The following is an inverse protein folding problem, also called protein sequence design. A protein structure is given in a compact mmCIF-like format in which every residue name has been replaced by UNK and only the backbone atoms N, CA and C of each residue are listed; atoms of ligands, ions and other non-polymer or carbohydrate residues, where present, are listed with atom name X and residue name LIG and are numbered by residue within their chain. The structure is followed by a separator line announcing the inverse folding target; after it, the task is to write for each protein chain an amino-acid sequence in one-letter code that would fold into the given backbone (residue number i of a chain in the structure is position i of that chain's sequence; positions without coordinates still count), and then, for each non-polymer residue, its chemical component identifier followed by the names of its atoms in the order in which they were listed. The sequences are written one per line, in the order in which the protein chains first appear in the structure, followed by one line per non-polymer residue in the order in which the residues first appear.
data_IF_100591993029
#
_entry.id   IF_100591993029
#
_cell.length_a   1.000
_cell.length_b   1.000
_cell.length_c   1.000
_cell.angle_alpha   90.00
_cell.angle_beta   90.00
_cell.angle_gamma   90.00
#
_symmetry.space_group_name_H-M   'P 1'
#
loop_
_entity.id
_entity.type
_entity.pdbx_description
1 polymer ?
#
# COMPACT_ATOMS: atom_id res chain seq x y z
N UNK A 1 17.37 -19.37 19.13
CA UNK A 1 16.15 -18.70 19.60
C UNK A 1 14.71 -19.21 18.73
N UNK A 2 14.17 -19.65 19.56
CA UNK A 2 12.69 -19.85 19.11
C UNK A 2 12.00 -18.71 18.98
N UNK A 3 10.81 -18.61 17.82
CA UNK A 3 10.39 -17.84 17.98
C UNK A 3 9.00 -17.88 16.97
N UNK A 4 7.97 -16.93 17.18
CA UNK A 4 6.91 -17.09 16.00
C UNK A 4 6.62 -16.25 15.27
N UNK A 5 6.87 -16.50 13.80
CA UNK A 5 7.03 -15.10 13.24
C UNK A 5 7.60 -15.56 11.62
N UNK A 6 7.42 -14.48 10.60
CA UNK A 6 8.90 -14.73 9.15
C UNK A 6 10.07 -14.54 9.75
N UNK A 7 10.59 -15.40 8.95
CA UNK A 7 11.96 -15.17 8.96
C UNK A 7 12.60 -13.59 8.28
N UNK A 8 14.04 -13.37 8.38
CA UNK A 8 14.67 -12.21 7.95
C UNK A 8 14.46 -11.49 6.91
N UNK A 9 14.70 -12.88 5.89
CA UNK A 9 14.56 -12.46 4.56
C UNK A 9 12.75 -12.11 3.97
N UNK A 10 12.01 -12.61 4.96
CA UNK A 10 10.36 -12.42 4.47
C UNK A 10 9.61 -11.14 5.07
N UNK A 11 10.75 -10.67 6.22
CA UNK A 11 10.59 -9.32 6.82
C UNK A 11 10.80 -8.18 5.93
N UNK A 12 12.22 -8.36 5.51
CA UNK A 12 13.16 -7.17 4.86
C UNK A 12 12.12 -7.15 3.68
N UNK A 13 11.49 -8.31 2.94
CA UNK A 13 10.59 -7.69 1.58
C UNK A 13 9.58 -7.00 2.07
N UNK A 14 8.68 -7.66 3.12
CA UNK A 14 7.40 -7.17 3.26
C UNK A 14 7.79 -5.52 3.87
N UNK A 15 8.81 -5.21 4.45
CA UNK A 15 9.04 -4.13 4.91
C UNK A 15 9.36 -3.03 3.63
N UNK A 16 9.91 -3.06 2.58
CA UNK A 16 10.35 -2.60 1.54
C UNK A 16 9.30 -2.17 0.23
N UNK A 17 8.59 -1.55 0.76
CA UNK A 17 7.29 -1.05 -0.66
C UNK A 17 7.67 -1.73 -1.82
N UNK A 18 8.89 -1.29 -2.17
CA UNK A 18 9.21 -1.26 -3.79
C UNK A 18 9.09 -2.48 -4.31
N UNK A 19 10.14 -3.32 -3.33
CA UNK A 19 10.27 -4.94 -3.28
C UNK A 19 8.87 -5.85 -2.95
N UNK A 20 8.67 -5.39 -2.06
CA UNK A 20 6.72 -6.09 -1.86
C UNK A 20 6.44 -6.09 -3.38
N UNK A 21 5.94 -4.83 -3.73
CA UNK A 21 5.12 -4.70 -5.30
C UNK A 21 6.01 -5.05 -6.69
N UNK A 22 7.04 -5.39 -6.40
CA UNK A 22 7.75 -6.39 -7.34
C UNK A 22 7.26 -7.86 -7.47
N UNK A 23 7.90 -8.21 -6.47
CA UNK A 23 7.21 -9.50 -5.81
C UNK A 23 5.76 -10.04 -6.34
N UNK A 24 5.18 -8.88 -5.65
CA UNK A 24 3.46 -8.73 -6.00
C UNK A 24 3.01 -9.41 -7.67
N UNK A 25 3.69 -8.30 -8.36
CA UNK A 25 3.48 -8.42 -10.13
C UNK A 25 3.40 -9.21 -10.32
N UNK A 26 4.91 -9.78 -9.84
CA UNK A 26 5.60 -11.03 -10.64
C UNK A 26 4.89 -12.73 -10.13
N UNK A 27 3.79 -12.10 -9.39
CA UNK A 27 3.19 -13.66 -9.26
C UNK A 27 1.52 -13.25 -9.47
N UNK A 28 1.73 -12.10 -10.33
CA UNK A 28 -0.18 -11.67 -10.85
C UNK A 28 -1.09 -11.01 -9.69
N UNK A 29 -0.44 -10.86 -8.32
CA UNK A 29 -1.13 -10.42 -7.55
C UNK A 29 -1.40 -8.53 -7.64
N UNK A 30 -2.81 -7.95 -7.46
CA UNK A 30 -2.67 -7.04 -7.91
C UNK A 30 -2.26 -5.91 -6.32
N UNK A 31 -1.39 -5.08 -7.39
CA UNK A 31 -1.38 -4.14 -6.06
C UNK A 31 -1.08 -2.77 -7.00
N UNK A 32 -1.51 -1.45 -5.95
CA UNK A 32 -1.67 -0.41 -6.81
C UNK A 32 -0.36 -0.10 -7.71
N UNK A 33 -0.11 0.72 -8.80
CA UNK A 33 0.59 1.17 -9.82
C UNK A 33 1.39 2.22 -8.96
N UNK A 34 2.62 1.83 -9.33
CA UNK A 34 4.09 2.31 -8.81
C UNK A 34 5.21 2.99 -9.26
N UNK A 35 5.83 3.82 -8.94
CA UNK A 35 7.18 4.16 -9.61
C UNK A 35 8.12 5.05 -8.66
N UNK A 36 9.77 4.31 -8.59
CA UNK A 36 10.30 4.60 -7.54
C UNK A 36 10.84 6.34 -7.48
N UNK A 37 10.85 7.43 -7.06
CA UNK A 37 11.51 8.06 -7.34
C UNK A 37 12.86 8.45 -7.66
N UNK A 38 13.97 6.97 -7.53
CA UNK A 38 14.52 7.00 -8.63
C UNK A 38 15.09 6.90 -9.59
N UNK A 39 13.72 6.26 -10.07
CA UNK A 39 13.34 6.35 -11.55
C UNK A 39 13.21 8.02 -12.05
N UNK A 40 12.68 8.95 -11.42
CA UNK A 40 12.33 10.11 -11.56
C UNK A 40 13.19 11.15 -11.84
N UNK A 41 13.55 11.58 -12.99
CA UNK A 41 14.90 12.48 -13.24
C UNK A 41 14.01 14.06 -12.29
N UNK A 42 15.29 14.76 -12.06
CA UNK A 42 14.90 16.20 -11.24
C UNK A 42 14.27 17.43 -12.47
N UNK A 43 14.94 17.02 -13.70
CA UNK A 43 13.85 17.91 -15.17
C UNK A 43 12.08 17.14 -14.82
N UNK A 44 11.81 16.20 -14.63
CA UNK A 44 10.83 15.70 -14.38
C UNK A 44 9.87 16.15 -13.26
N UNK A 45 10.59 16.67 -12.24
CA UNK A 45 10.36 17.54 -11.16
C UNK A 45 9.73 18.67 -11.79
N UNK A 46 10.27 19.73 -12.83
CA UNK A 46 10.02 20.99 -12.53
C UNK A 46 9.22 21.15 -13.89
N UNK A 47 9.10 20.14 -14.76
CA UNK A 47 7.67 19.48 -15.82
C UNK A 47 6.68 19.10 -15.04
N UNK A 48 5.92 19.84 -15.76
CA UNK A 48 4.60 19.34 -15.12
C UNK A 48 3.83 17.71 -14.87
N UNK A 49 3.23 16.96 -14.08
CA UNK A 49 2.03 16.25 -13.81
C UNK A 49 1.95 15.27 -15.01
N UNK A 50 1.74 16.02 -16.11
CA UNK A 50 1.70 15.94 -17.52
C UNK A 50 3.10 15.46 -18.29
N UNK A 51 3.98 15.20 -17.95
CA UNK A 51 5.46 14.53 -17.94
C UNK A 51 4.93 13.16 -18.50
N UNK A 52 5.86 12.21 -19.76
CA UNK A 52 5.32 10.85 -20.10
C UNK A 52 5.81 9.67 -18.75
N UNK A 53 6.18 10.16 -17.36
CA UNK A 53 6.91 9.60 -16.48
C UNK A 53 5.50 9.57 -15.71
N UNK A 54 4.31 10.35 -15.75
CA UNK A 54 3.26 9.88 -14.97
C UNK A 54 1.71 9.45 -16.04
N UNK A 55 2.21 9.23 -17.00
CA UNK A 55 1.25 8.32 -18.13
C UNK A 55 0.56 7.21 -17.17
N UNK A 56 1.44 6.75 -16.71
CA UNK A 56 1.10 4.98 -15.99
C UNK A 56 0.39 5.53 -14.76
N UNK A 57 0.30 6.94 -14.40
CA UNK A 57 -1.21 7.02 -13.28
C UNK A 57 -1.96 7.73 -14.04
N UNK A 58 -2.27 8.21 -14.79
CA UNK A 58 -3.88 8.42 -15.36
C UNK A 58 -4.60 7.44 -16.07
N UNK A 59 -5.72 7.86 -16.23
CA UNK A 59 -6.44 9.19 -15.34
C UNK A 59 -6.64 9.30 -13.69
N UNK A 60 -5.64 8.98 -12.86
CA UNK A 60 -5.90 9.13 -11.62
C UNK A 60 -5.71 10.74 -11.01
N UNK A 61 -6.80 10.73 -10.07
CA UNK A 61 -7.28 12.56 -9.24
C UNK A 61 -5.77 12.75 -8.77
N UNK A 62 -5.14 11.72 -8.13
CA UNK A 62 -4.21 12.33 -7.26
C UNK A 62 -3.55 10.82 -6.77
N UNK A 63 -1.93 11.02 -6.53
CA UNK A 63 -1.25 10.03 -6.56
C UNK A 63 -0.90 10.29 -4.39
N UNK A 64 -0.36 9.30 -4.18
CA UNK A 64 0.36 9.18 -2.85
C UNK A 64 1.96 9.64 -3.14
N UNK A 65 3.12 10.17 -2.57
CA UNK A 65 4.44 9.85 -2.23
C UNK A 65 4.70 9.38 -1.11
N UNK A 66 5.01 7.83 -0.88
CA UNK A 66 5.39 7.16 0.18
C UNK A 66 7.24 7.32 0.85
N UNK A 67 7.56 7.00 1.54
CA UNK A 67 8.66 6.20 1.99
C UNK A 67 8.64 4.73 1.02
N UNK A 68 9.95 4.41 0.62
CA UNK A 68 9.81 2.81 0.19
C UNK A 68 9.73 2.12 1.70
N UNK A 69 10.44 2.52 2.50
CA UNK A 69 10.66 1.53 4.10
C UNK A 69 10.03 3.26 5.01
N UNK A 70 9.89 2.11 6.00
CA UNK A 70 8.90 3.00 7.13
C UNK A 70 7.03 2.27 7.35
N UNK A 71 7.10 2.49 8.32
CA UNK A 71 5.10 2.13 8.67
C UNK A 71 4.64 3.20 9.00
N UNK A 72 2.87 2.56 9.42
CA UNK A 72 2.72 4.25 10.61
C UNK A 72 2.20 5.00 9.38
N UNK A 73 1.95 5.25 8.55
CA UNK A 73 2.08 6.20 7.85
C UNK A 73 2.89 7.56 7.39
N UNK A 74 3.86 7.45 8.22
CA UNK A 74 5.10 8.31 8.60
C UNK A 74 5.16 8.55 7.04
N UNK A 75 5.43 10.09 6.26
CA UNK A 75 5.80 10.78 5.97
C UNK A 75 5.27 10.87 4.36
N UNK A 76 4.03 10.21 4.25
CA UNK A 76 3.01 10.03 2.96
C UNK A 76 2.56 11.60 2.77
N UNK A 77 2.58 12.04 1.36
CA UNK A 77 2.20 13.53 0.79
C UNK A 77 1.13 12.66 -0.19
N UNK A 78 0.38 13.50 -0.44
CA UNK A 78 -0.94 13.56 -1.25
C UNK A 78 -0.31 14.50 -2.38
N UNK A 79 -0.18 14.24 -3.97
CA UNK A 79 -0.06 14.85 -4.96
C UNK A 79 -1.72 14.88 -5.70
N UNK A 80 -1.48 15.88 -5.70
CA UNK A 80 -2.98 16.19 -6.78
C UNK A 80 -2.73 17.44 -7.61
N UNK A 81 -1.18 18.36 -7.67
CA UNK A 81 -1.38 19.43 -8.37
C UNK A 81 0.29 19.21 -8.74
N UNK A 82 0.58 20.58 -9.57
CA UNK A 82 2.36 20.51 -9.80
C UNK A 82 2.73 21.20 -8.24
N UNK A 83 2.01 21.95 -7.49
CA UNK A 83 2.45 22.43 -6.07
C UNK A 83 2.69 21.56 -5.19
N UNK A 84 1.80 20.59 -4.86
CA UNK A 84 2.09 19.73 -4.23
C UNK A 84 3.48 18.88 -4.35
N UNK A 85 3.25 18.43 -5.68
CA UNK A 85 4.37 17.54 -6.46
C UNK A 85 5.74 18.24 -5.70
N UNK A 86 5.86 19.19 -6.47
CA UNK A 86 7.43 20.53 -5.81
C UNK A 86 7.74 20.36 -4.37
N UNK A 87 6.68 20.92 -3.61
CA UNK A 87 6.38 20.81 -2.04
C UNK A 87 7.22 19.27 -1.38
N UNK A 88 6.49 18.18 -1.76
CA UNK A 88 6.48 16.84 -1.53
C UNK A 88 8.23 16.00 -1.59
N UNK A 89 8.54 16.32 -3.46
CA UNK A 89 9.51 16.43 -3.66
C UNK A 89 10.77 17.08 -2.35
N UNK A 90 10.53 18.13 -2.46
CA UNK A 90 12.13 18.73 -1.97
C UNK A 90 11.94 18.15 -0.38
N UNK A 91 10.47 18.05 0.43
CA UNK A 91 10.86 17.46 1.47
C UNK A 91 11.35 15.64 1.38
N UNK A 92 11.10 15.02 0.28
CA UNK A 92 11.79 14.11 0.00
C UNK A 92 13.30 13.89 -0.43
N UNK A 93 14.33 14.95 -1.16
CA UNK A 93 15.22 15.19 -1.47
C UNK A 93 15.85 15.04 -0.77
N UNK A 94 15.96 15.65 0.75
CA UNK A 94 16.50 15.87 1.42
C UNK A 94 16.87 14.99 2.60
N UNK A 95 16.04 13.64 2.19
CA UNK A 95 16.49 12.86 2.81
C UNK A 95 17.19 11.78 2.33
N UNK A 96 17.75 11.00 2.70
CA UNK A 96 18.32 9.61 2.02
C UNK A 96 17.88 8.34 1.96
N UNK A 97 16.70 8.94 2.33
CA UNK A 97 14.79 7.64 2.52
C UNK A 97 14.93 7.31 0.77
N UNK A 98 14.84 6.45 0.25
CA UNK A 98 13.78 6.07 -1.20
C UNK A 98 12.26 6.26 -1.11
N UNK A 99 11.86 6.66 -1.62
CA UNK A 99 10.10 7.04 -2.18
C UNK A 99 9.68 6.50 -3.16
N UNK A 100 8.31 6.58 -3.19
CA UNK A 100 7.98 5.94 -4.11
C UNK A 100 6.74 6.64 -4.62
N UNK A 101 5.98 7.06 -5.98
CA UNK A 101 4.87 7.54 -6.20
C UNK A 101 4.25 5.97 -6.51
N UNK A 102 3.00 6.08 -5.87
CA UNK A 102 1.38 5.40 -5.44
C UNK A 102 0.01 5.59 -6.08
N UNK A 103 -0.65 5.00 -7.13
CA UNK A 103 -1.61 5.30 -7.37
C UNK A 103 -2.80 5.08 -6.27
N UNK A 104 -3.37 6.16 -6.02
CA UNK A 104 -4.48 6.15 -5.29
C UNK A 104 -5.64 5.39 -5.60
N UNK A 105 -6.03 4.48 -5.10
CA UNK A 105 -6.82 3.34 -5.17
C UNK A 105 -8.30 3.79 -4.41
N UNK A 106 -9.34 4.31 -4.66
CA UNK A 106 -10.61 4.78 -4.58
C UNK A 106 -11.46 3.77 -3.55
N UNK A 107 -11.61 3.15 -2.30
CA UNK A 107 -12.12 1.99 -1.80
C UNK A 107 -12.40 1.88 -0.61
N UNK A 108 -12.87 0.70 -0.29
CA UNK A 108 -12.47 0.22 1.53
C UNK A 108 -11.10 0.08 1.64
N UNK A 109 -10.92 0.29 2.73
CA UNK A 109 -9.74 -0.58 3.63
C UNK A 109 -9.91 -1.73 4.09
N UNK A 110 -9.53 -2.96 4.11
CA UNK A 110 -9.76 -4.28 4.66
C UNK A 110 -8.52 -4.66 5.27
N UNK A 111 -8.43 -5.51 5.73
CA UNK A 111 -7.01 -6.46 6.46
C UNK A 111 -7.37 -8.10 6.70
N UNK A 112 -6.49 -8.61 6.26
CA UNK A 112 -6.64 -10.31 6.83
C UNK A 112 -5.44 -10.33 7.35
N UNK A 113 -5.59 -11.28 8.62
CA UNK A 113 -4.73 -12.22 9.42
C UNK A 113 -5.07 -13.48 8.68
N UNK A 114 -3.58 -13.54 8.66
CA UNK A 114 -2.81 -15.49 7.65
C UNK A 114 -2.29 -15.64 8.76
N UNK A 115 -2.71 -17.01 9.24
CA UNK A 115 -1.94 -17.89 10.54
C UNK A 115 -1.62 -19.34 10.22
N UNK A 116 -0.65 -19.97 9.75
CA UNK A 116 -0.70 -21.18 9.47
C UNK A 116 -1.13 -21.33 7.90
N UNK A 117 -1.32 -20.67 6.95
CA UNK A 117 -2.15 -20.41 5.67
C UNK A 117 -3.59 -20.70 5.73
N UNK A 118 -3.83 -20.10 7.03
CA UNK A 118 -5.45 -20.01 7.11
C UNK A 118 -6.28 -18.65 7.42
N UNK A 119 -7.12 -18.22 6.17
CA UNK A 119 -7.18 -17.15 6.72
C UNK A 119 -8.16 -16.59 7.33
N UNK A 120 -7.99 -15.72 8.50
CA UNK A 120 -9.46 -15.26 9.23
C UNK A 120 -10.09 -14.47 8.92
N UNK A 121 -11.41 -14.03 9.25
CA UNK A 121 -12.45 -13.35 9.05
C UNK A 121 -11.78 -11.91 8.29
N UNK A 122 -12.36 -11.35 7.45
CA UNK A 122 -11.43 -9.82 6.94
C UNK A 122 -12.32 -9.05 7.67
N UNK A 123 -11.26 -7.91 8.15
CA UNK A 123 -12.06 -6.79 9.12
C UNK A 123 -12.10 -5.41 7.92
N UNK A 124 -12.96 -4.33 8.19
CA UNK A 124 -12.73 -3.86 7.43
C UNK A 124 -12.05 -2.51 8.37
N UNK A 125 -11.55 -1.46 8.32
CA UNK A 125 -11.10 -0.49 8.64
C UNK A 125 -12.04 0.99 8.24
N UNK A 126 -12.67 1.54 9.14
CA UNK A 126 -13.14 2.90 8.34
C UNK A 126 -12.78 4.20 9.57
N UNK A 127 -12.47 5.11 8.80
CA UNK A 127 -11.68 6.13 9.66
C UNK A 127 -12.79 7.17 9.01
N UNK A 128 -13.11 8.17 9.92
CA UNK A 128 -13.35 9.83 9.18
C UNK A 128 -12.29 10.51 8.70
N UNK A 129 -11.14 10.01 8.21
CA UNK A 129 -9.99 10.73 7.73
C UNK A 129 -10.05 10.83 6.24
N UNK A 130 -9.50 11.60 5.91
CA UNK A 130 -9.76 10.94 4.06
C UNK A 130 -8.95 9.76 3.63
N UNK A 131 -8.05 8.94 4.39
CA UNK A 131 -7.35 7.87 4.81
C UNK A 131 -6.62 7.51 5.85
N UNK A 132 -6.20 5.91 6.11
CA UNK A 132 -5.96 5.70 7.69
C UNK A 132 -4.50 6.39 7.53
N UNK A 133 -4.75 7.38 7.84
CA UNK A 133 -3.08 8.42 8.26
C UNK A 133 -2.71 8.04 9.86
N UNK A 134 -1.39 8.81 10.21
CA UNK A 134 -1.23 8.01 11.46
C UNK A 134 -1.89 8.52 12.55
N UNK A 135 -2.50 9.74 12.58
CA UNK A 135 -3.73 10.63 13.67
C UNK A 135 -4.83 9.33 13.55
N UNK A 136 -5.17 8.48 12.70
CA UNK A 136 -6.23 7.57 12.40
C UNK A 136 -5.84 6.14 13.12
N UNK A 137 -4.58 5.85 13.23
CA UNK A 137 -4.09 4.76 13.74
C UNK A 137 -3.92 4.81 14.91
N UNK A 138 -3.27 5.95 15.67
CA UNK A 138 -2.94 5.99 17.14
C UNK A 138 -3.51 7.05 18.14
N UNK A 139 -3.98 8.15 17.50
CA UNK A 139 -4.58 9.08 18.15
C UNK A 139 -5.65 9.85 18.60
N UNK A 140 -7.11 8.72 17.24
CA UNK A 140 -8.17 9.16 16.96
C UNK A 140 -8.86 8.04 17.73
N UNK A 141 -9.73 7.93 18.23
CA UNK A 141 -10.87 6.76 18.86
C UNK A 141 -11.54 6.84 17.91
N UNK A 142 -11.85 7.35 16.68
CA UNK A 142 -13.20 7.47 15.72
C UNK A 142 -12.79 6.37 14.72
N UNK A 143 -11.69 4.99 14.70
CA UNK A 143 -11.38 4.41 13.97
C UNK A 143 -11.87 3.36 14.08
N UNK A 144 -13.06 2.39 13.36
CA UNK A 144 -13.56 1.41 14.14
C UNK A 144 -13.06 0.43 12.92
N UNK A 145 -12.89 -0.98 13.72
CA UNK A 145 -12.75 -1.82 13.18
C UNK A 145 -13.64 -3.15 13.46
N UNK A 146 -13.80 -3.32 12.16
CA UNK A 146 -15.77 -4.18 12.52
C UNK A 146 -15.33 -5.52 10.98
N UNK A 147 -15.86 -6.54 11.39
CA UNK A 147 -16.26 -7.56 10.16
C UNK A 147 -16.67 -6.96 9.23
N UNK A 148 -15.80 -7.43 8.15
CA UNK A 148 -16.06 -6.82 6.64
C UNK A 148 -17.27 -7.84 6.01
N UNK A 149 -18.61 -6.83 5.76
CA UNK A 149 -19.38 -7.39 5.05
C UNK A 149 -19.09 -7.61 3.56
N UNK A 150 -18.75 -8.97 3.25
CA UNK A 150 -18.60 -9.24 1.78
C UNK A 150 -19.56 -10.28 1.28
N UNK A 151 -19.70 -11.01 0.07
CA UNK A 151 -20.67 -11.43 -0.78
C UNK A 151 -19.52 -12.80 -0.99
N UNK A 152 -19.78 -13.38 -0.35
CA UNK A 152 -19.94 -15.08 -0.21
C UNK A 152 -18.07 -15.12 -1.71
N UNK A 153 -18.75 -14.40 -2.79
CA UNK A 153 -17.51 -14.38 -4.03
C UNK A 153 -16.25 -13.67 -3.43
N UNK A 154 -16.48 -12.41 -2.90
CA UNK A 154 -15.60 -11.22 -2.58
C UNK A 154 -14.65 -11.94 -1.34
N UNK A 155 -15.82 -12.83 -0.68
CA UNK A 155 -14.82 -13.49 0.66
C UNK A 155 -13.90 -14.61 0.04
N UNK A 156 -14.30 -15.20 -0.55
CA UNK A 156 -13.36 -15.85 -1.66
C UNK A 156 -12.30 -15.57 -2.01
N UNK A 157 -12.42 -14.81 -2.94
CA UNK A 157 -11.59 -13.64 -3.75
C UNK A 157 -10.32 -12.58 -2.46
N UNK A 158 -10.52 -12.75 -1.94
CA UNK A 158 -9.84 -11.54 -0.75
C UNK A 158 -9.11 -12.71 -0.03
N UNK A 159 -9.24 -13.89 0.45
CA UNK A 159 -8.90 -14.83 1.01
C UNK A 159 -7.83 -15.56 -0.06
N UNK A 160 -8.04 -15.77 -1.14
CA UNK A 160 -7.36 -16.18 -1.88
C UNK A 160 -5.85 -15.35 -2.31
N UNK A 161 -6.40 -13.89 -2.27
CA UNK A 161 -5.22 -12.58 -2.91
C UNK A 161 -4.51 -12.15 -1.68
N UNK A 162 -5.16 -12.72 -0.43
CA UNK A 162 -4.13 -12.64 0.54
C UNK A 162 -3.61 -13.48 1.47
N UNK A 163 -3.71 -15.26 0.93
CA UNK A 163 -3.09 -16.11 0.60
C UNK A 163 -2.15 -16.48 -0.25
N UNK A 164 -2.30 -15.93 -1.43
CA UNK A 164 -1.00 -16.04 -2.36
C UNK A 164 -0.09 -14.66 -2.01
N UNK A 165 -0.24 -13.56 -1.71
CA UNK A 165 0.23 -12.43 -0.80
C UNK A 165 1.26 -13.22 -0.14
N UNK A 166 0.99 -13.95 0.73
CA UNK A 166 1.36 -14.64 2.22
C UNK A 166 2.67 -15.24 1.81
N UNK A 167 2.56 -16.53 0.80
CA UNK A 167 2.89 -17.04 -0.22
C UNK A 167 4.37 -16.61 -1.12
N UNK A 168 3.74 -15.76 -1.74
CA UNK A 168 4.94 -15.06 -2.44
C UNK A 168 5.80 -14.26 -1.98
N UNK A 169 5.62 -13.27 -0.93
CA UNK A 169 6.81 -12.55 -0.07
C UNK A 169 7.20 -13.85 0.88
N UNK A 170 7.41 -15.02 0.98
CA UNK A 170 7.61 -16.21 1.72
C UNK A 170 7.56 -16.25 3.09
N UNK A 171 6.23 -15.88 3.33
CA UNK A 171 5.72 -15.43 4.98
C UNK A 171 5.91 -16.77 5.87
N UNK A 172 5.93 -16.93 7.10
CA UNK A 172 5.67 -17.97 7.72
C UNK A 172 4.74 -17.71 8.97
N UNK A 173 4.42 -18.82 9.75
CA UNK A 173 3.34 -18.69 11.02
C UNK A 173 2.26 -17.93 10.58
N UNK A 174 2.35 -16.45 10.48
CA UNK A 174 1.87 -15.37 10.68
C UNK A 174 1.93 -14.13 10.10
N UNK A 175 1.03 -13.53 8.99
CA UNK A 175 1.13 -11.88 8.79
C UNK A 175 -0.29 -11.77 8.82
N UNK A 176 -0.41 -10.42 8.55
CA UNK A 176 -1.54 -9.35 8.19
C UNK A 176 -1.19 -8.59 7.18
N UNK A 177 -2.21 -9.08 5.85
CA UNK A 177 -1.71 -8.55 4.72
C UNK A 177 -3.54 -7.48 4.84
N UNK A 178 -2.39 -6.12 4.24
CA UNK A 178 -3.37 -4.93 4.12
C UNK A 178 -3.77 -4.84 2.79
N UNK A 179 -5.87 -4.67 2.83
CA UNK A 179 -5.95 -4.34 1.15
C UNK A 179 -7.09 -3.11 1.17
N UNK A 180 -7.00 -2.36 -0.56
CA UNK A 180 -8.20 -1.97 -0.89
C UNK A 180 -8.83 -2.16 -1.38
N UNK A 181 -10.53 -3.10 -1.37
CA UNK A 181 -11.76 -3.53 -2.34
C UNK A 181 -12.12 -2.02 -3.14
N UNK A 182 -11.80 -1.76 -4.62
CA UNK A 182 -12.08 -0.66 -5.25
C UNK A 182 -13.94 -0.95 -5.37
N UNK A 183 -14.26 0.05 -6.17
CA UNK A 183 -15.94 0.18 -6.49
C UNK A 183 -16.19 -0.78 -7.58
N UNK A 184 -15.30 -1.76 -7.95
CA UNK A 184 -15.72 -2.71 -8.72
C UNK A 184 -15.59 -3.86 -8.35
N UNK A 185 -15.05 -3.71 -7.23
CA UNK A 185 -14.81 -5.23 -6.38
C UNK A 185 -13.69 -5.68 -6.29
N UNK A 186 -12.52 -5.14 -6.94
CA UNK A 186 -11.45 -5.90 -7.22
C UNK A 186 -10.44 -5.78 -6.16
N UNK A 187 -9.29 -6.64 -5.38
CA UNK A 187 -8.63 -6.19 -4.47
C UNK A 187 -7.41 -6.08 -4.71
N UNK A 188 -6.81 -4.95 -4.20
CA UNK A 188 -5.25 -4.33 -4.12
C UNK A 188 -4.59 -4.58 -2.76
N UNK A 189 -3.65 -5.52 -2.69
CA UNK A 189 -2.81 -5.76 -1.65
C UNK A 189 -2.04 -4.44 -1.73
N UNK A 190 -1.88 -3.41 -0.37
CA UNK A 190 -1.20 -2.04 -0.36
C UNK A 190 0.25 -1.89 0.83
#
# INVERSE_FOLDING_TARGET
ILYSGSGPEACMKSWNKKVTKEILKENNINTPVSLSISEFSLEDANQSLNTSSFDRFRPFNYLFLKPEEDGSSIDIFKISDEESLKNAYKKCTNNKRGFLFEEYIEGRELTVTVIDKECYPPIEIITKNEFYDYDAKYISDDTLHIEAKLTQSELVDIKSVSLDAFEALNCKAWARVDLIQDKKGNFYVI
#
